data_IF_054933659163
#
_entry.id   IF_054933659163
#
_cell.length_a   1.000
_cell.length_b   1.000
_cell.length_c   1.000
_cell.angle_alpha   90.00
_cell.angle_beta   90.00
_cell.angle_gamma   90.00
#
_symmetry.space_group_name_H-M   'P 1'
#
loop_
_entity.id
_entity.type
_entity.pdbx_description
1 polymer ?
#
# COMPACT_ATOMS: atom_id res chain seq x y z
N UNK A 1 -17.96 -16.50 17.46
CA UNK A 1 -18.23 -15.48 16.42
C UNK A 1 -17.87 -15.58 15.15
N UNK A 2 -16.73 -15.81 14.81
CA UNK A 2 -15.93 -16.07 13.63
C UNK A 2 -16.44 -17.06 12.57
N UNK A 3 -16.91 -18.23 12.96
CA UNK A 3 -17.65 -19.29 13.12
C UNK A 3 -18.61 -19.45 12.84
N UNK A 4 -19.89 -19.04 13.46
CA UNK A 4 -20.76 -18.07 13.34
C UNK A 4 -21.52 -17.44 11.99
N UNK A 5 -20.40 -16.30 12.07
CA UNK A 5 -20.51 -14.99 10.78
C UNK A 5 -20.51 -15.80 9.68
N UNK A 6 -19.28 -16.80 9.41
CA UNK A 6 -19.04 -17.75 8.65
C UNK A 6 -19.72 -18.67 7.69
N UNK A 7 -20.85 -19.27 8.89
CA UNK A 7 -21.48 -20.07 8.49
C UNK A 7 -22.71 -19.60 7.78
N UNK A 8 -22.88 -18.81 8.21
CA UNK A 8 -24.56 -17.97 8.40
C UNK A 8 -24.40 -17.16 7.02
N UNK A 9 -23.47 -17.05 6.44
CA UNK A 9 -23.05 -15.93 5.39
C UNK A 9 -22.66 -16.91 3.85
N UNK A 10 -22.41 -17.88 4.35
CA UNK A 10 -22.11 -19.19 3.57
C UNK A 10 -23.64 -19.94 3.24
N UNK A 11 -24.24 -20.04 4.13
CA UNK A 11 -25.85 -20.52 4.72
C UNK A 11 -26.42 -19.48 3.53
N UNK A 12 -26.60 -18.31 3.73
CA UNK A 12 -27.22 -17.24 2.42
C UNK A 12 -26.80 -17.68 1.00
N UNK A 13 -25.69 -17.43 0.74
CA UNK A 13 -24.96 -18.16 -0.85
C UNK A 13 -25.33 -19.35 -1.08
N UNK A 14 -25.32 -20.79 -0.20
CA UNK A 14 -26.00 -21.73 -0.48
C UNK A 14 -27.67 -21.62 -0.76
N UNK A 15 -28.60 -20.90 0.32
CA UNK A 15 -30.14 -20.45 -0.20
C UNK A 15 -30.34 -20.31 -1.83
N UNK A 16 -29.27 -18.79 -2.16
CA UNK A 16 -29.57 -18.09 -2.98
C UNK A 16 -29.39 -19.05 -4.35
N UNK A 17 -28.34 -20.07 -3.95
CA UNK A 17 -28.44 -20.93 -5.27
C UNK A 17 -29.34 -21.88 -5.21
N UNK A 18 -29.52 -22.62 -4.39
CA UNK A 18 -30.74 -23.58 -4.53
C UNK A 18 -32.13 -22.85 -5.15
N UNK A 19 -32.48 -21.72 -4.70
CA UNK A 19 -33.68 -21.48 -4.64
C UNK A 19 -33.73 -20.31 -5.94
N UNK A 20 -32.07 -20.37 -6.48
CA UNK A 20 -32.07 -19.64 -7.92
C UNK A 20 -31.14 -20.13 -8.89
N UNK A 21 -31.32 -21.31 -8.72
CA UNK A 21 -30.48 -22.15 -9.95
C UNK A 21 -30.10 -22.00 -11.26
N UNK A 22 -30.45 -20.97 -11.91
CA UNK A 22 -30.68 -20.44 -13.23
C UNK A 22 -29.83 -18.79 -12.84
N UNK A 23 -30.02 -18.33 -12.01
CA UNK A 23 -29.87 -16.49 -11.88
C UNK A 23 -28.26 -16.83 -12.16
N UNK A 24 -28.11 -15.97 -12.94
CA UNK A 24 -26.08 -15.21 -13.66
C UNK A 24 -26.07 -13.72 -12.74
N UNK A 25 -26.70 -13.38 -12.12
CA UNK A 25 -27.14 -12.03 -11.36
C UNK A 25 -26.05 -12.11 -10.04
N UNK A 26 -25.12 -12.62 -9.84
CA UNK A 26 -24.04 -12.71 -8.89
C UNK A 26 -23.60 -11.87 -7.74
N UNK A 27 -23.78 -10.42 -8.47
CA UNK A 27 -23.81 -9.29 -7.50
C UNK A 27 -24.79 -8.88 -6.87
N UNK A 28 -26.33 -9.29 -7.43
CA UNK A 28 -26.93 -9.05 -7.03
C UNK A 28 -27.27 -9.78 -5.66
N UNK A 29 -26.94 -11.14 -6.07
CA UNK A 29 -26.66 -12.15 -4.79
C UNK A 29 -25.68 -11.42 -3.53
N UNK A 30 -24.63 -11.04 -3.82
CA UNK A 30 -23.59 -10.25 -2.93
C UNK A 30 -23.69 -8.82 -2.04
N UNK A 31 -25.04 -8.68 -2.72
CA UNK A 31 -25.39 -7.18 -2.21
C UNK A 31 -26.42 -7.68 -1.69
N UNK A 32 -27.32 -8.68 -1.57
CA UNK A 32 -28.49 -8.63 -0.82
C UNK A 32 -27.86 -9.56 0.28
N UNK A 33 -26.58 -10.46 0.38
CA UNK A 33 -26.04 -11.13 1.68
C UNK A 33 -25.67 -10.25 2.49
N UNK A 34 -24.66 -9.11 1.72
CA UNK A 34 -23.68 -8.12 2.72
C UNK A 34 -24.55 -7.08 3.36
N UNK A 35 -26.08 -7.16 2.43
CA UNK A 35 -26.91 -6.27 3.16
C UNK A 35 -27.47 -6.25 4.50
N UNK A 36 -27.83 -7.81 4.36
CA UNK A 36 -28.76 -8.28 5.84
C UNK A 36 -27.54 -8.70 6.24
N UNK A 37 -26.29 -9.06 6.37
CA UNK A 37 -25.52 -9.20 7.53
C UNK A 37 -25.06 -8.26 7.57
N UNK A 38 -25.34 -6.90 7.25
CA UNK A 38 -24.23 -5.67 8.01
C UNK A 38 -25.33 -5.28 8.53
N UNK A 39 -26.77 -5.25 8.73
CA UNK A 39 -27.85 -4.91 9.49
C UNK A 39 -27.99 -5.99 10.64
N UNK A 40 -27.61 -7.02 10.59
CA UNK A 40 -27.43 -8.13 11.65
C UNK A 40 -26.12 -8.14 12.56
N UNK A 41 -25.21 -7.96 11.71
CA UNK A 41 -24.05 -7.55 12.32
C UNK A 41 -24.04 -6.13 13.40
N UNK A 42 -24.85 -4.70 12.99
CA UNK A 42 -25.03 -3.63 13.42
C UNK A 42 -25.87 -3.97 15.03
N UNK A 43 -26.82 -4.59 14.14
CA UNK A 43 -27.75 -4.31 15.60
C UNK A 43 -27.53 -5.19 16.60
N UNK A 44 -26.56 -6.11 16.70
CA UNK A 44 -25.85 -7.17 17.53
C UNK A 44 -24.59 -6.33 17.84
N UNK A 45 -23.78 -5.70 17.25
CA UNK A 45 -22.62 -4.31 17.89
C UNK A 45 -23.47 -3.40 18.81
N UNK A 46 -24.87 -3.14 18.34
CA UNK A 46 -25.36 -1.91 19.03
C UNK A 46 -25.90 -2.50 20.83
N UNK A 47 -26.06 -4.23 20.53
CA UNK A 47 -26.54 -4.04 21.97
C UNK A 47 -25.03 -4.89 22.74
N UNK A 48 -24.19 -5.59 22.12
CA UNK A 48 -22.84 -6.29 22.80
C UNK A 48 -22.02 -5.67 22.71
N UNK A 49 -21.59 -4.45 22.20
CA UNK A 49 -20.31 -3.33 21.94
C UNK A 49 -18.98 -4.42 21.69
N UNK A 50 -18.96 -5.76 21.23
CA UNK A 50 -17.73 -6.04 20.68
C UNK A 50 -16.74 -6.21 19.94
N UNK A 51 -15.61 -5.91 19.98
CA UNK A 51 -14.97 -5.46 18.67
C UNK A 51 -14.59 -6.29 17.63
N UNK A 52 -14.94 -7.62 17.98
CA UNK A 52 -15.17 -8.79 16.54
C UNK A 52 -16.37 -8.23 15.86
N UNK A 53 -16.82 -7.99 15.97
CA UNK A 53 -19.10 -7.51 15.71
C UNK A 53 -18.81 -6.13 14.92
N UNK A 54 -17.62 -4.96 15.42
CA UNK A 54 -17.54 -4.44 15.15
C UNK A 54 -16.86 -4.25 13.64
N UNK A 55 -15.29 -5.24 13.95
CA UNK A 55 -15.08 -5.50 12.36
C UNK A 55 -15.80 -5.86 11.19
N UNK A 56 -16.77 -7.45 11.69
CA UNK A 56 -17.93 -7.69 10.54
C UNK A 56 -18.46 -6.83 9.95
N UNK A 57 -19.23 -5.85 11.17
CA UNK A 57 -20.18 -4.71 10.50
C UNK A 57 -19.28 -3.58 10.14
N UNK A 58 -17.96 -3.20 9.42
CA UNK A 58 -17.42 -2.36 9.01
C UNK A 58 -17.03 -3.75 7.39
N UNK A 59 -16.85 -4.49 7.77
CA UNK A 59 -16.31 -5.59 6.30
C UNK A 59 -17.66 -5.58 5.54
N UNK A 60 -18.85 -6.05 5.84
CA UNK A 60 -20.18 -6.10 5.11
C UNK A 60 -20.56 -5.08 4.93
N UNK A 61 -20.76 -3.64 5.59
CA UNK A 61 -20.49 -2.85 4.94
C UNK A 61 -20.04 -2.05 3.47
N UNK A 62 -18.86 -1.85 3.66
CA UNK A 62 -17.74 -1.77 2.70
C UNK A 62 -17.84 -2.67 1.62
N UNK A 63 -17.82 -4.24 1.88
CA UNK A 63 -18.50 -5.00 0.83
C UNK A 63 -19.75 -4.87 0.28
N UNK A 64 -20.99 -4.21 0.65
CA UNK A 64 -22.38 -3.85 0.21
C UNK A 64 -22.23 -2.84 -0.67
N UNK A 65 -21.25 -1.17 -0.27
CA UNK A 65 -21.02 -0.41 -0.93
C UNK A 65 -20.51 -0.09 -1.61
N UNK A 66 -19.49 -1.33 -2.45
CA UNK A 66 -18.37 -1.88 -3.08
C UNK A 66 -19.34 -2.42 -4.25
N UNK A 67 -20.09 -3.58 -3.88
CA UNK A 67 -20.85 -3.94 -5.07
C UNK A 67 -22.45 -3.14 -5.13
N UNK A 68 -22.97 -2.72 -4.28
CA UNK A 68 -23.33 -1.19 -5.06
C UNK A 68 -23.09 -0.19 -5.64
N UNK A 69 -21.88 0.18 -5.83
CA UNK A 69 -21.18 1.58 -6.62
C UNK A 69 -21.21 0.60 -7.92
N UNK A 70 -20.60 -1.03 -7.38
CA UNK A 70 -20.10 -1.67 -9.27
C UNK A 70 -21.68 -2.14 -9.54
N UNK A 71 -22.89 -2.01 -9.48
CA UNK A 71 -24.16 -1.97 -9.80
C UNK A 71 -24.52 -0.56 -10.50
N UNK A 72 -23.93 0.32 -9.72
CA UNK A 72 -24.05 1.47 -10.58
C UNK A 72 -23.07 2.08 -11.53
N UNK A 73 -22.91 0.70 -12.55
CA UNK A 73 -21.56 1.36 -13.40
C UNK A 73 -20.22 2.06 -12.97
N UNK A 74 -19.95 2.59 -12.14
CA UNK A 74 -19.44 3.24 -11.56
C UNK A 74 -17.86 2.53 -11.44
N UNK A 75 -16.65 3.31 -12.76
CA UNK A 75 -15.27 2.55 -12.76
C UNK A 75 -14.65 2.64 -11.28
N UNK A 76 -14.57 0.93 -10.97
CA UNK A 76 -13.13 0.79 -10.07
C UNK A 76 -12.61 1.93 -9.05
N UNK A 77 -12.08 2.74 -10.14
CA UNK A 77 -10.77 3.49 -9.16
C UNK A 77 -11.23 4.61 -8.67
N UNK A 78 -12.96 4.73 -8.93
CA UNK A 78 -13.55 5.93 -8.20
C UNK A 78 -14.37 5.30 -6.88
N UNK A 79 -14.81 4.03 -7.05
CA UNK A 79 -14.90 3.15 -5.90
C UNK A 79 -14.27 3.15 -5.06
N UNK A 80 -12.98 2.85 -5.54
CA UNK A 80 -11.64 2.57 -4.87
C UNK A 80 -11.29 3.31 -3.67
N UNK A 81 -11.35 4.97 -4.26
CA UNK A 81 -11.11 6.55 -3.58
C UNK A 81 -12.06 6.80 -3.22
N UNK A 82 -13.47 6.75 -3.15
CA UNK A 82 -14.45 6.89 -2.03
C UNK A 82 -14.56 6.20 -1.28
N UNK A 83 -14.79 4.61 -0.91
CA UNK A 83 -14.15 3.48 0.02
C UNK A 83 -13.01 3.60 0.67
N UNK A 84 -11.81 4.44 -0.21
CA UNK A 84 -10.64 4.35 0.61
C UNK A 84 -10.55 5.70 1.90
N UNK A 85 -11.41 6.80 1.02
CA UNK A 85 -11.37 8.09 1.78
C UNK A 85 -12.40 8.12 3.30
N UNK A 86 -13.50 6.77 2.83
CA UNK A 86 -14.36 6.87 4.00
C UNK A 86 -13.49 6.42 4.86
N UNK A 87 -13.18 4.92 4.71
CA UNK A 87 -12.56 3.84 5.17
C UNK A 87 -11.28 4.85 6.49
N UNK A 88 -10.56 5.72 5.63
CA UNK A 88 -9.37 6.70 6.29
C UNK A 88 -10.36 7.19 7.30
N UNK A 89 -11.26 8.10 7.28
CA UNK A 89 -12.05 9.10 8.25
C UNK A 89 -12.68 8.19 9.04
N UNK A 90 -13.22 7.03 8.72
CA UNK A 90 -13.83 6.20 9.80
C UNK A 90 -12.73 5.51 10.54
N UNK A 91 -11.97 5.31 10.17
CA UNK A 91 -10.40 4.64 10.87
C UNK A 91 -9.97 5.75 12.14
N UNK A 92 -9.99 6.94 11.75
CA UNK A 92 -9.54 7.99 12.48
C UNK A 92 -10.61 8.31 13.65
N UNK A 93 -12.04 8.27 12.94
CA UNK A 93 -13.45 8.11 14.39
C UNK A 93 -13.00 7.25 15.26
N UNK A 94 -12.87 6.22 14.74
CA UNK A 94 -12.19 4.58 15.33
C UNK A 94 -11.49 4.93 16.62
N UNK A 95 -10.35 6.00 16.02
CA UNK A 95 -9.46 6.13 17.39
C UNK A 95 -10.16 6.63 19.11
N UNK A 96 -11.28 7.25 18.75
CA UNK A 96 -12.28 7.96 19.86
C UNK A 96 -13.12 7.25 20.12
N UNK A 97 -12.94 5.89 19.96
CA UNK A 97 -14.12 4.83 20.33
C UNK A 97 -13.72 3.62 21.14
N UNK A 98 -14.02 2.92 22.13
CA UNK A 98 -13.58 1.79 22.45
C UNK A 98 -12.92 0.70 21.44
N UNK A 99 -13.10 0.63 20.04
CA UNK A 99 -13.22 0.07 19.14
C UNK A 99 -11.60 0.32 18.80
N UNK A 100 -10.60 1.08 19.49
CA UNK A 100 -9.41 1.81 18.68
C UNK A 100 -8.40 0.63 17.84
N UNK A 101 -8.53 -0.33 18.61
CA UNK A 101 -7.44 -1.93 18.01
C UNK A 101 -7.54 -1.58 16.59
N UNK A 102 -9.01 -1.26 16.11
CA UNK A 102 -9.44 -1.84 14.41
C UNK A 102 -8.92 -0.39 13.93
N UNK A 103 -8.63 0.73 14.50
CA UNK A 103 -8.15 1.16 13.82
C UNK A 103 -6.82 1.82 12.87
N UNK A 104 -5.42 1.14 13.27
CA UNK A 104 -4.49 0.85 12.69
C UNK A 104 -5.16 0.28 11.69
N UNK A 105 -5.57 -1.26 11.17
CA UNK A 105 -6.02 -1.76 10.31
C UNK A 105 -6.91 -1.29 9.06
N UNK A 106 -8.03 -0.21 9.80
CA UNK A 106 -8.48 0.45 9.20
C UNK A 106 -8.21 1.73 8.34
N UNK A 107 -7.31 2.12 8.99
CA UNK A 107 -5.99 3.07 8.36
C UNK A 107 -5.72 2.69 6.93
N UNK A 108 -4.64 1.36 7.54
CA UNK A 108 -3.97 0.47 6.54
C UNK A 108 -4.94 0.40 5.13
N UNK A 109 -6.19 -0.06 5.35
CA UNK A 109 -6.66 -0.98 3.98
C UNK A 109 -7.15 0.22 3.65
N UNK A 110 -7.77 1.36 4.25
CA UNK A 110 -8.32 2.82 3.17
C UNK A 110 -7.02 3.87 2.62
N UNK A 111 -6.16 3.63 3.19
CA UNK A 111 -4.49 4.14 2.66
C UNK A 111 -4.06 3.09 1.15
N UNK A 112 -4.44 1.90 1.21
CA UNK A 112 -3.98 1.71 0.24
C UNK A 112 -5.27 1.40 -0.47
N UNK A 113 -6.55 1.53 -0.50
CA UNK A 113 -7.68 1.69 -1.26
C UNK A 113 -7.76 2.50 -1.89
N UNK A 114 -7.40 4.11 -1.10
CA UNK A 114 -7.57 5.19 -1.81
C UNK A 114 -6.58 5.30 -2.99
N UNK A 115 -4.74 5.52 -2.32
CA UNK A 115 -3.93 5.34 -3.60
C UNK A 115 -3.86 3.81 -4.51
N UNK A 116 -4.56 2.90 -4.47
CA UNK A 116 -4.95 1.93 -5.63
C UNK A 116 -6.41 2.93 -6.93
N UNK A 117 -6.80 3.28 -6.37
CA UNK A 117 -7.89 4.28 -6.98
C UNK A 117 -7.69 5.32 -7.53
N UNK A 118 -6.51 6.24 -6.67
CA UNK A 118 -5.27 7.66 -7.87
C UNK A 118 -4.49 6.45 -8.06
N UNK A 119 -4.06 5.63 -8.23
CA UNK A 119 -2.77 4.97 -9.46
C UNK A 119 -3.66 5.06 -10.41
N UNK A 120 -4.69 3.96 -10.64
CA UNK A 120 -5.80 3.01 -11.91
C UNK A 120 -5.64 4.77 -12.58
N UNK A 121 -6.46 5.93 -12.15
CA UNK A 121 -6.58 7.17 -12.61
C UNK A 121 -5.51 7.74 -13.02
N UNK A 122 -4.56 8.22 -12.41
CA UNK A 122 -3.42 8.65 -13.34
C UNK A 122 -2.62 7.70 -14.47
N UNK A 123 -2.59 6.77 -14.06
CA UNK A 123 -2.59 5.70 -15.13
C UNK A 123 -3.34 5.67 -16.63
N UNK A 124 -4.49 6.07 -16.29
CA UNK A 124 -5.43 6.20 -17.30
C UNK A 124 -5.09 7.60 -18.09
N UNK A 125 -4.93 8.85 -17.05
CA UNK A 125 -4.51 10.00 -18.06
C UNK A 125 -3.39 9.93 -18.85
N UNK A 126 -2.10 9.95 -18.26
CA UNK A 126 -1.27 10.01 -18.21
C UNK A 126 -0.18 8.51 -19.25
N UNK A 127 0.65 7.77 -18.16
CA UNK A 127 1.07 6.38 -18.02
C UNK A 127 1.14 6.14 -16.89
N UNK A 128 1.53 4.69 -16.87
CA UNK A 128 1.50 3.55 -15.52
C UNK A 128 3.06 4.11 -14.92
N UNK A 129 3.81 4.56 -15.68
CA UNK A 129 5.17 5.25 -14.63
C UNK A 129 5.03 6.47 -13.85
N UNK A 130 4.51 7.67 -14.39
CA UNK A 130 3.64 8.53 -13.62
C UNK A 130 2.84 8.51 -12.61
N UNK A 131 1.77 7.38 -12.54
CA UNK A 131 1.14 6.65 -12.02
C UNK A 131 1.95 6.18 -10.64
N UNK A 132 2.82 5.29 -10.90
CA UNK A 132 3.54 4.91 -9.58
C UNK A 132 4.82 6.12 -9.33
N UNK A 133 5.20 7.22 -9.48
CA UNK A 133 5.48 8.17 -9.39
C UNK A 133 4.93 9.06 -8.74
N UNK A 134 3.55 9.61 -8.93
CA UNK A 134 2.85 10.36 -8.16
C UNK A 134 2.24 9.33 -7.35
N UNK A 135 1.72 8.21 -7.34
CA UNK A 135 1.28 7.64 -5.98
C UNK A 135 1.90 7.34 -5.13
N UNK A 136 3.55 6.95 -5.17
CA UNK A 136 4.31 7.15 -4.35
C UNK A 136 4.56 7.61 -3.58
N UNK A 137 4.90 9.08 -3.92
CA UNK A 137 5.48 9.91 -3.44
C UNK A 137 4.09 10.52 -2.66
N UNK A 138 2.84 10.31 -2.98
CA UNK A 138 1.44 10.70 -1.84
C UNK A 138 1.99 9.81 -1.07
N UNK A 139 1.61 8.56 -1.01
CA UNK A 139 2.06 7.39 -0.05
C UNK A 139 2.85 8.31 0.95
N UNK A 140 4.26 8.41 0.56
CA UNK A 140 5.20 8.91 1.73
C UNK A 140 4.95 10.51 2.37
N UNK A 141 3.74 11.27 2.06
CA UNK A 141 3.93 12.45 2.27
C UNK A 141 2.50 11.92 3.26
N UNK A 142 1.74 11.11 3.15
CA UNK A 142 0.86 10.12 4.44
C UNK A 142 1.80 9.43 5.08
N UNK A 143 2.62 9.26 4.73
CA UNK A 143 3.57 8.23 6.15
C UNK A 143 3.93 9.23 6.76
N UNK A 144 4.41 10.75 6.19
CA UNK A 144 5.12 11.71 6.93
C UNK A 144 4.18 12.40 7.83
N UNK A 145 2.76 12.38 7.70
CA UNK A 145 1.86 12.88 8.36
C UNK A 145 1.22 12.10 9.53
N UNK A 146 1.72 10.57 9.42
CA UNK A 146 1.69 9.65 10.49
C UNK A 146 2.55 9.64 11.41
N UNK A 147 3.89 9.80 10.62
CA UNK A 147 5.18 9.93 11.69
C UNK A 147 4.91 11.26 12.85
N UNK A 148 4.47 12.27 11.78
CA UNK A 148 4.42 13.57 13.08
C UNK A 148 4.01 13.14 14.08
N UNK A 149 3.25 12.53 13.93
CA UNK A 149 1.69 12.32 14.91
C UNK A 149 2.24 11.45 16.48
N UNK A 150 3.59 10.77 16.15
CA UNK A 150 3.84 9.76 16.91
C UNK A 150 3.10 8.55 17.20
N UNK A 151 2.20 8.28 16.63
CA UNK A 151 0.68 7.75 16.71
C UNK A 151 1.20 6.28 16.37
N UNK A 152 1.71 6.06 15.37
CA UNK A 152 1.94 4.92 14.19
C UNK A 152 3.20 4.29 13.94
N UNK A 153 4.14 4.72 14.54
CA UNK A 153 5.59 4.09 13.62
C UNK A 153 5.34 2.80 12.57
N UNK A 154 4.92 2.03 13.05
CA UNK A 154 4.55 1.08 11.68
C UNK A 154 4.06 0.99 10.39
N UNK A 155 3.07 1.84 10.84
CA UNK A 155 2.49 2.14 9.69
C UNK A 155 3.28 3.20 8.87
N UNK A 156 3.83 4.18 9.65
CA UNK A 156 4.44 5.68 9.08
C UNK A 156 5.60 4.58 8.64
N UNK A 157 6.83 3.62 8.67
CA UNK A 157 7.68 2.83 8.22
C UNK A 157 7.30 2.15 7.19
N UNK A 158 6.16 1.50 7.28
CA UNK A 158 5.58 0.60 6.26
C UNK A 158 5.20 1.46 4.70
N UNK A 159 4.47 3.06 5.13
CA UNK A 159 4.30 3.60 4.28
C UNK A 159 5.32 4.40 3.73
N UNK A 160 6.67 4.64 3.91
CA UNK A 160 7.26 4.98 3.78
C UNK A 160 8.26 3.81 2.85
N UNK A 161 8.58 2.79 2.97
CA UNK A 161 7.99 1.58 2.65
C UNK A 161 8.10 1.14 0.90
N UNK A 162 6.57 1.19 0.98
CA UNK A 162 6.00 1.13 -0.21
C UNK A 162 5.66 2.45 -0.79
N UNK A 163 5.50 3.33 -0.56
CA UNK A 163 5.74 4.63 -1.17
C UNK A 163 6.98 4.88 -1.79
N UNK A 164 8.22 4.76 -1.34
CA UNK A 164 9.77 4.77 -2.21
C UNK A 164 9.94 3.63 -2.99
N UNK A 165 9.06 2.83 -2.69
CA UNK A 165 9.52 1.56 -3.88
C UNK A 165 8.61 1.86 -4.98
N UNK A 166 7.48 2.12 -4.84
CA UNK A 166 6.28 2.54 -6.30
C UNK A 166 7.08 4.29 -7.06
N UNK A 167 7.58 5.09 -6.14
CA UNK A 167 8.21 5.70 -6.56
C UNK A 167 8.68 5.95 -7.87
N UNK A 168 10.29 4.76 -7.09
CA UNK A 168 11.28 5.05 -7.51
C UNK A 168 11.12 3.58 -8.88
N UNK A 169 10.50 2.74 -8.61
CA UNK A 169 9.85 1.99 -9.61
C UNK A 169 9.29 2.77 -11.35
N UNK A 170 8.21 3.61 -10.34
CA UNK A 170 8.00 4.59 -11.63
C UNK A 170 8.65 5.59 -12.16
N UNK A 171 9.52 6.08 -11.23
CA UNK A 171 10.65 7.12 -11.58
C UNK A 171 11.52 6.22 -12.58
N UNK A 172 12.36 4.87 -12.38
CA UNK A 172 13.26 4.11 -13.21
C UNK A 172 12.56 4.04 -14.81
N UNK A 173 11.40 3.77 -14.69
CA UNK A 173 10.39 3.32 -16.10
C UNK A 173 10.54 4.57 -16.57
N UNK A 174 10.10 5.87 -16.01
CA UNK A 174 10.15 7.12 -17.21
C UNK A 174 11.56 7.52 -17.62
N UNK A 175 12.39 7.34 -16.49
CA UNK A 175 13.97 7.80 -17.01
C UNK A 175 14.21 6.73 -17.89
N UNK A 176 13.79 5.09 -17.89
CA UNK A 176 14.69 4.38 -18.73
C UNK A 176 14.28 5.14 -20.25
N UNK A 177 16.17 4.53 -21.06
CA UNK A 177 15.79 4.88 -22.35
C UNK A 177 15.43 6.69 -22.67
N UNK A 178 15.71 7.38 -21.62
CA UNK A 178 15.76 8.58 -22.07
C UNK A 178 17.17 9.14 -21.62
N UNK A 179 17.64 10.52 -22.63
CA UNK A 179 18.77 11.03 -22.14
C UNK A 179 19.55 11.83 -21.02
N UNK A 180 18.37 11.26 -20.27
CA UNK A 180 18.18 12.13 -18.28
C UNK A 180 18.59 10.69 -17.41
N UNK A 181 18.60 9.37 -17.84
CA UNK A 181 19.66 8.56 -17.00
C UNK A 181 20.22 9.33 -15.63
N UNK A 182 20.87 9.47 -16.19
CA UNK A 182 21.89 10.50 -15.04
C UNK A 182 20.82 11.29 -13.87
N UNK A 183 20.07 11.73 -14.52
CA UNK A 183 18.97 12.77 -13.61
C UNK A 183 18.10 11.10 -12.11
N UNK A 184 18.25 10.16 -12.78
CA UNK A 184 17.81 9.02 -11.27
C UNK A 184 18.90 9.21 -10.20
N UNK A 185 19.92 8.98 -10.77
CA UNK A 185 21.52 9.15 -9.58
C UNK A 185 21.14 10.39 -8.93
N UNK A 186 20.99 11.49 -9.63
CA UNK A 186 21.12 12.77 -8.44
C UNK A 186 19.99 13.12 -7.52
N UNK A 187 18.33 12.54 -8.13
CA UNK A 187 17.26 12.09 -7.37
C UNK A 187 17.76 11.52 -6.29
N UNK A 188 18.37 9.74 -6.53
CA UNK A 188 18.31 9.11 -5.81
C UNK A 188 19.89 9.58 -4.93
N UNK A 189 20.93 10.36 -4.79
CA UNK A 189 21.61 11.24 -4.02
C UNK A 189 20.98 12.03 -3.24
N UNK A 190 20.02 13.24 -3.65
CA UNK A 190 18.95 14.15 -2.81
C UNK A 190 18.31 13.24 -2.19
N UNK A 191 17.67 11.87 -2.21
CA UNK A 191 16.53 11.29 -1.64
C UNK A 191 17.24 10.89 -0.41
N UNK A 192 18.21 9.91 -0.22
CA UNK A 192 19.56 9.96 0.73
C UNK A 192 19.86 11.04 1.82
N UNK A 193 19.48 12.16 1.54
CA UNK A 193 19.77 13.38 2.16
C UNK A 193 18.49 13.47 3.07
N UNK A 194 17.61 13.75 2.02
CA UNK A 194 15.77 13.43 3.07
C UNK A 194 15.66 12.51 3.80
N UNK A 195 16.40 11.44 3.52
CA UNK A 195 16.91 10.19 4.10
C UNK A 195 17.21 10.54 5.48
N UNK A 196 18.23 10.66 5.62
CA UNK A 196 19.06 11.79 7.01
C UNK A 196 18.21 12.87 7.77
N UNK A 197 17.43 13.98 7.19
CA UNK A 197 17.10 14.69 7.63
C UNK A 197 15.85 13.71 8.32
N UNK A 198 14.73 13.36 7.75
CA UNK A 198 13.77 12.66 8.12
C UNK A 198 13.92 11.18 8.94
N UNK A 199 14.62 10.69 9.10
CA UNK A 199 15.21 9.87 9.96
C UNK A 199 14.87 8.01 10.10
N UNK A 200 14.34 8.09 8.93
CA UNK A 200 13.57 7.07 8.32
C UNK A 200 14.57 4.84 8.06
N UNK A 201 14.43 4.21 8.82
CA UNK A 201 15.27 3.44 8.45
C UNK A 201 15.06 2.90 6.99
N UNK A 202 13.52 2.84 6.98
CA UNK A 202 12.78 1.86 5.84
C UNK A 202 13.01 2.39 4.67
N UNK A 203 12.89 4.05 4.66
CA UNK A 203 13.13 5.12 3.83
C UNK A 203 14.82 5.26 2.77
N UNK A 204 15.52 4.19 3.47
CA UNK A 204 17.14 4.58 3.57
C UNK A 204 16.98 2.68 2.97
N UNK A 205 16.51 2.09 3.57
CA UNK A 205 16.99 0.83 2.58
C UNK A 205 16.73 0.42 1.34
N UNK A 206 15.09 1.26 1.07
CA UNK A 206 14.54 1.42 -0.10
C UNK A 206 15.49 2.42 -1.16
N UNK A 207 15.95 3.28 -0.50
CA UNK A 207 16.88 3.84 -1.48
C UNK A 207 18.55 3.59 -1.74
N UNK A 208 19.13 3.25 -0.99
CA UNK A 208 20.31 2.15 -1.41
C UNK A 208 19.86 1.12 -2.10
N UNK A 209 18.96 0.50 -1.89
CA UNK A 209 18.59 -0.68 -3.05
C UNK A 209 18.41 -0.26 -4.54
N UNK A 210 17.41 0.89 -4.29
CA UNK A 210 16.95 1.50 -5.52
C UNK A 210 18.24 1.94 -6.76
N UNK A 211 19.28 2.32 -5.52
CA UNK A 211 20.77 3.25 -6.37
C UNK A 211 21.31 2.07 -6.56
N UNK A 212 21.35 0.65 -5.45
CA UNK A 212 22.38 -0.46 -6.11
C UNK A 212 21.76 -1.20 -7.53
N UNK A 213 20.75 -0.98 -7.27
CA UNK A 213 19.53 -1.84 -9.11
C UNK A 213 20.36 -0.95 -10.19
N UNK A 214 19.47 0.42 -10.01
CA UNK A 214 19.85 1.63 -10.60
C UNK A 214 21.79 1.27 -11.31
N UNK A 215 22.86 0.99 -10.48
CA UNK A 215 24.26 1.06 -10.88
C UNK A 215 24.03 -0.36 -11.77
N UNK A 216 23.47 -1.51 -10.94
CA UNK A 216 23.59 -2.75 -11.70
C UNK A 216 23.17 -2.84 -13.19
N UNK A 217 22.13 -2.17 -13.24
CA UNK A 217 21.47 -2.01 -14.45
C UNK A 217 22.26 -1.43 -15.85
N UNK A 218 22.74 -0.05 -15.18
CA UNK A 218 23.24 1.21 -15.78
C UNK A 218 24.64 0.00 -16.46
N UNK A 219 25.47 -0.36 -15.51
CA UNK A 219 26.45 -1.19 -15.60
C UNK A 219 26.56 -2.17 -16.27
N UNK A 220 25.47 -3.42 -16.80
CA UNK A 220 25.17 -4.38 -17.55
C UNK A 220 24.53 -3.75 -19.35
N UNK A 221 24.24 -2.36 -19.12
CA UNK A 221 23.58 -1.80 -20.27
C UNK A 221 25.07 -1.64 -21.35
N UNK A 222 25.79 -0.88 -20.62
CA UNK A 222 26.76 -0.10 -21.37
C UNK A 222 28.69 -0.96 -20.75
N UNK A 223 28.55 -1.57 -20.26
CA UNK A 223 29.65 -2.76 -19.46
C UNK A 223 29.47 -4.33 -19.77
N UNK A 224 28.42 -4.97 -19.93
CA UNK A 224 28.04 -6.57 -20.14
C UNK A 224 29.24 -6.89 -21.11
N UNK A 225 29.50 -6.48 -22.68
CA UNK A 225 30.62 -6.80 -23.27
C UNK A 225 32.03 -6.69 -23.09
N UNK A 226 32.33 -6.04 -21.91
CA UNK A 226 33.92 -5.80 -21.53
C UNK A 226 33.91 -6.85 -20.28
N UNK A 227 35.05 -8.07 -20.30
CA UNK A 227 35.17 -9.11 -19.09
C UNK A 227 35.58 -8.28 -17.52
N UNK A 228 35.48 -7.04 -17.72
CA UNK A 228 36.01 -6.36 -16.66
C UNK A 228 34.88 -6.60 -16.06
N UNK A 229 33.63 -6.56 -15.90
CA UNK A 229 32.18 -6.23 -15.38
C UNK A 229 31.83 -6.81 -14.40
N UNK A 230 32.03 -8.77 -14.23
CA UNK A 230 32.10 -9.22 -12.70
C UNK A 230 33.30 -8.72 -11.83
N UNK A 231 34.76 -8.42 -12.23
CA UNK A 231 35.54 -8.29 -11.25
C UNK A 231 35.41 -6.90 -10.75
N UNK A 232 34.76 -5.98 -11.52
CA UNK A 232 34.20 -5.11 -10.89
C UNK A 232 33.01 -4.86 -10.14
N UNK A 233 32.51 -5.92 -10.36
CA UNK A 233 31.27 -5.87 -9.14
C UNK A 233 32.02 -6.86 -8.00
N UNK A 234 32.48 -7.31 -7.94
CA UNK A 234 33.20 -8.28 -6.88
C UNK A 234 34.11 -7.12 -5.90
N UNK A 235 35.02 -6.49 -6.85
CA UNK A 235 35.59 -5.64 -6.12
C UNK A 235 34.69 -4.35 -5.56
N UNK A 236 33.78 -3.99 -6.05
CA UNK A 236 32.69 -2.88 -5.76
C UNK A 236 32.09 -3.24 -4.26
N UNK A 237 31.39 -4.92 -4.11
CA UNK A 237 30.98 -5.56 -3.05
C UNK A 237 32.05 -5.73 -1.96
N UNK A 238 33.88 -6.11 -2.49
CA UNK A 238 34.71 -5.62 -1.16
C UNK A 238 34.87 -4.92 -0.36
N UNK A 239 34.42 -3.97 -1.72
CA UNK A 239 34.97 -2.55 -1.20
C UNK A 239 33.62 -2.02 0.03
N UNK A 240 32.57 -1.94 -0.40
CA UNK A 240 31.64 -1.78 0.40
C UNK A 240 31.47 -2.53 1.67
N UNK A 241 31.90 -4.00 1.59
CA UNK A 241 32.36 -4.56 3.05
C UNK A 241 33.11 -3.96 3.71
N UNK A 242 34.02 -3.68 3.50
CA UNK A 242 35.33 -2.89 4.08
C UNK A 242 34.74 -1.52 4.76
N UNK A 243 34.09 -0.61 3.83
CA UNK A 243 33.99 -0.20 4.25
C UNK A 243 32.59 0.08 5.55
N UNK A 244 31.33 -0.66 5.03
CA UNK A 244 30.62 -1.28 6.19
C UNK A 244 31.30 -1.62 7.81
N UNK A 245 32.90 -2.08 7.50
CA UNK A 245 32.92 -2.90 8.68
C UNK A 245 33.21 -1.72 9.65
N UNK A 246 34.03 -0.88 8.71
CA UNK A 246 34.67 0.76 9.38
C UNK A 246 33.92 1.21 10.17
N UNK A 247 32.76 1.53 9.20
CA UNK A 247 31.51 2.36 9.92
C UNK A 247 30.99 1.78 11.48
N UNK A 248 30.77 0.71 11.50
CA UNK A 248 30.49 -0.57 12.57
C UNK A 248 31.43 -0.68 13.55
N UNK A 249 32.93 -0.24 13.06
CA UNK A 249 33.76 -0.09 14.41
C UNK A 249 33.57 1.22 14.87
N UNK A 250 33.87 2.70 13.87
CA UNK A 250 33.56 3.73 14.44
C UNK A 250 32.77 3.85 15.70
N UNK A 251 31.40 3.11 14.98
CA UNK A 251 29.91 3.72 16.05
C UNK A 251 30.22 2.72 17.37
N UNK A 252 30.88 1.59 17.36
CA UNK A 252 31.36 0.95 18.87
C UNK A 252 32.55 1.72 19.44
N UNK A 253 33.14 3.09 18.96
CA UNK A 253 34.10 4.02 19.90
C UNK A 253 33.46 5.04 20.23
N UNK A 254 32.14 5.10 19.97
CA UNK A 254 31.40 6.22 20.53
C UNK A 254 30.45 5.66 21.30
#
# INVERSE_FOLDING_TARGET
ALAAVLMMTGGWFVLIHEVFPRGDNWRLAVLAVFGVMALHQGALLGKFRLTVLAFWTLFFIYGFMQVGLDLLDMPFAYIAIVLGASLFVVGTALEKTPFRVLAEPALLIGTIWLNSGLFDRIAEATSASWAGLVSGVCVMFAAYGMHKSERYPRLAGLGYFIGSVMAYSGLFDLVRNTPFELAYLALSASMLYACVVLQSRALLFTTVIAMLGFIGFYTAKHFANSLGWPITLVLMGVAFLVVGTIALRVKRRI
#
